data_IF_395446899455
#
_entry.id   IF_395446899455
#
_cell.length_a   1.000
_cell.length_b   1.000
_cell.length_c   1.000
_cell.angle_alpha   90.00
_cell.angle_beta   90.00
_cell.angle_gamma   90.00
#
_symmetry.space_group_name_H-M   'P 1'
#
loop_
_entity.id
_entity.type
_entity.pdbx_description
1 polymer ?
#
# COMPACT_ATOMS: atom_id res chain seq x y z
N UNK A 1 -7.41 -27.92 5.07
CA UNK A 1 -7.49 -26.78 5.24
C UNK A 1 -6.61 -26.69 6.32
N UNK A 2 -6.67 -26.80 7.29
CA UNK A 2 -5.32 -26.87 8.38
C UNK A 2 -4.12 -26.41 8.01
N UNK A 3 -3.72 -27.54 7.27
CA UNK A 3 -2.32 -27.62 6.77
C UNK A 3 -1.68 -26.42 6.30
N UNK A 4 -2.69 -26.04 5.26
CA UNK A 4 -2.18 -24.86 4.70
C UNK A 4 -2.26 -23.74 5.29
N UNK A 5 -2.96 -23.15 6.42
CA UNK A 5 -3.00 -22.47 7.53
C UNK A 5 -1.96 -22.65 8.05
N UNK A 6 -1.49 -23.53 8.73
CA UNK A 6 -0.03 -23.49 9.28
C UNK A 6 1.10 -23.42 8.80
N UNK A 7 1.01 -23.98 7.39
CA UNK A 7 1.92 -23.11 6.31
C UNK A 7 2.15 -21.77 6.23
N UNK A 8 0.98 -21.42 5.77
CA UNK A 8 1.10 -19.79 5.59
C UNK A 8 1.54 -19.22 6.70
N UNK A 9 1.18 -19.10 7.94
CA UNK A 9 1.22 -18.78 9.43
C UNK A 9 3.18 -18.82 9.61
N UNK A 10 3.37 -19.89 9.72
CA UNK A 10 4.92 -20.38 9.49
C UNK A 10 5.78 -19.92 8.77
N UNK A 11 5.38 -19.52 7.72
CA UNK A 11 6.28 -18.57 6.31
C UNK A 11 5.97 -17.19 6.78
N UNK A 12 4.77 -16.68 6.95
CA UNK A 12 4.67 -15.29 7.53
C UNK A 12 5.46 -14.74 8.35
N UNK A 13 5.70 -15.91 9.67
CA UNK A 13 6.72 -15.17 10.89
C UNK A 13 7.92 -15.69 10.89
N UNK A 14 8.39 -16.60 9.42
CA UNK A 14 9.29 -16.68 8.84
C UNK A 14 10.18 -15.55 8.28
N UNK A 15 9.25 -14.86 7.48
CA UNK A 15 9.67 -13.49 6.54
C UNK A 15 9.16 -12.40 7.04
N UNK A 16 8.58 -12.44 8.33
CA UNK A 16 8.56 -11.62 9.36
C UNK A 16 9.99 -11.31 10.44
N UNK A 17 11.01 -12.41 10.55
CA UNK A 17 11.94 -12.70 10.99
C UNK A 17 13.36 -11.88 10.27
N UNK A 18 13.05 -12.53 8.79
CA UNK A 18 13.98 -12.05 7.67
C UNK A 18 14.08 -10.56 7.90
N UNK A 19 12.70 -10.12 7.98
CA UNK A 19 12.64 -8.82 7.23
C UNK A 19 13.41 -7.72 8.20
N UNK A 20 13.89 -8.04 9.79
CA UNK A 20 14.42 -7.44 10.51
C UNK A 20 16.24 -7.58 10.81
N UNK A 21 16.22 -7.71 8.80
CA UNK A 21 17.67 -7.25 9.10
C UNK A 21 18.03 -6.09 8.86
N UNK A 22 19.65 -5.29 8.86
CA UNK A 22 19.79 -3.91 9.39
C UNK A 22 19.35 -3.30 8.03
N UNK A 23 20.09 -3.41 6.89
CA UNK A 23 19.55 -3.49 5.17
C UNK A 23 17.69 -3.00 5.39
N UNK A 24 17.50 -4.27 5.64
CA UNK A 24 16.03 -3.98 5.10
C UNK A 24 14.92 -3.13 6.19
N UNK A 25 15.21 -2.97 7.77
CA UNK A 25 14.83 -2.50 8.80
C UNK A 25 15.29 -0.90 8.29
N UNK A 26 16.94 -0.77 7.80
CA UNK A 26 16.89 0.97 6.91
C UNK A 26 16.66 1.53 6.19
N UNK A 27 16.14 0.87 5.13
CA UNK A 27 15.65 1.11 3.75
C UNK A 27 13.33 1.50 4.76
N UNK A 28 13.02 0.09 5.79
CA UNK A 28 12.13 0.71 5.80
C UNK A 28 11.62 1.94 6.34
N UNK A 29 12.88 1.96 7.50
CA UNK A 29 12.76 3.61 8.60
C UNK A 29 12.89 4.92 7.67
N UNK A 30 13.64 4.54 6.80
CA UNK A 30 14.42 6.05 5.72
C UNK A 30 12.93 6.26 4.88
N UNK A 31 12.09 5.37 4.44
CA UNK A 31 10.47 5.50 4.22
C UNK A 31 9.53 5.85 4.72
N UNK A 32 9.90 5.55 6.09
CA UNK A 32 8.69 6.16 7.43
C UNK A 32 9.20 7.25 7.45
N UNK A 33 10.42 7.17 7.80
CA UNK A 33 10.91 9.07 8.16
C UNK A 33 10.70 9.83 7.29
N UNK A 34 10.56 9.54 5.73
CA UNK A 34 11.06 10.66 4.57
C UNK A 34 9.15 11.66 4.66
N UNK A 35 7.95 11.49 5.26
CA UNK A 35 6.94 12.00 5.21
C UNK A 35 7.01 12.90 6.06
N UNK A 36 6.85 12.95 7.49
CA UNK A 36 7.62 13.73 8.51
C UNK A 36 8.41 14.49 8.34
N UNK A 37 9.60 13.83 7.66
CA UNK A 37 10.68 14.98 7.23
C UNK A 37 10.22 16.43 6.79
N UNK A 38 9.64 15.69 5.31
CA UNK A 38 9.31 17.01 4.56
C UNK A 38 8.36 17.50 5.23
N UNK A 39 7.25 17.10 6.21
CA UNK A 39 6.01 18.04 7.00
C UNK A 39 6.79 18.89 7.70
N UNK A 40 7.67 18.41 8.81
CA UNK A 40 8.56 19.43 9.49
C UNK A 40 9.18 20.42 8.49
N UNK A 41 10.31 20.16 7.61
CA UNK A 41 10.36 21.12 6.80
C UNK A 41 9.39 22.38 5.95
N UNK A 42 8.60 22.18 5.81
CA UNK A 42 6.95 22.83 5.03
C UNK A 42 6.62 23.75 6.53
N UNK A 43 6.32 22.70 7.63
CA UNK A 43 5.94 23.88 8.71
C UNK A 43 6.57 24.81 9.52
N UNK A 44 8.16 24.80 9.34
CA UNK A 44 8.93 25.69 9.15
C UNK A 44 8.77 26.67 8.48
N UNK A 45 8.36 26.34 6.82
CA UNK A 45 8.18 27.67 5.67
C UNK A 45 7.14 28.14 6.45
N UNK A 46 6.09 27.38 6.70
CA UNK A 46 4.61 28.08 6.69
C UNK A 46 4.86 29.28 8.13
N UNK A 47 5.39 29.13 9.16
CA UNK A 47 5.76 29.55 10.07
C UNK A 47 6.52 31.11 9.71
N UNK A 48 6.86 31.41 9.01
CA UNK A 48 7.89 32.57 8.65
C UNK A 48 6.59 33.44 7.77
N UNK A 49 5.73 33.03 7.21
CA UNK A 49 5.19 33.23 6.23
C UNK A 49 3.68 33.74 7.07
N UNK A 50 3.18 33.59 7.91
CA UNK A 50 1.87 33.66 8.69
C UNK A 50 0.80 33.55 8.46
N UNK A 51 0.87 32.73 7.00
CA UNK A 51 -0.23 31.95 6.42
C UNK A 51 -1.44 30.74 6.59
N UNK A 52 -2.55 31.12 7.24
CA UNK A 52 -2.97 29.82 7.76
C UNK A 52 -3.83 28.89 6.84
N UNK A 53 -3.33 29.15 5.49
CA UNK A 53 -4.18 28.58 4.58
C UNK A 53 -2.72 27.33 3.61
N UNK A 54 -1.99 27.01 4.86
CA UNK A 54 -1.13 26.61 5.07
C UNK A 54 -1.28 24.69 5.09
N UNK A 55 -2.71 24.54 6.21
CA UNK A 55 -3.14 23.80 7.03
C UNK A 55 -3.75 22.94 5.65
N UNK A 56 -4.11 23.29 4.78
CA UNK A 56 -5.42 22.72 3.48
C UNK A 56 -4.29 22.00 2.74
N UNK A 57 -3.12 22.74 2.53
CA UNK A 57 -2.00 22.07 1.73
C UNK A 57 -1.62 21.31 2.74
N UNK A 58 -1.10 20.79 3.83
CA UNK A 58 -0.77 20.11 4.11
C UNK A 58 -1.32 18.76 4.29
N UNK A 59 -2.90 18.85 4.64
CA UNK A 59 -3.66 17.46 4.79
C UNK A 59 -3.90 16.70 3.38
N UNK A 60 -3.25 17.59 2.45
CA UNK A 60 -3.61 16.92 0.59
C UNK A 60 -2.11 16.47 0.59
N UNK A 61 -1.18 17.25 0.79
CA UNK A 61 0.40 16.32 0.85
C UNK A 61 0.32 15.55 1.84
N UNK A 62 0.24 15.20 2.95
CA UNK A 62 0.12 14.26 3.65
C UNK A 62 -0.78 12.69 2.93
N UNK A 63 -1.82 13.35 2.34
CA UNK A 63 -2.31 12.09 2.24
C UNK A 63 -1.98 11.32 0.39
N UNK A 64 -1.08 12.44 -0.07
CA UNK A 64 -0.74 12.22 -1.23
C UNK A 64 0.79 11.26 -1.22
N UNK A 65 1.57 12.05 -0.36
CA UNK A 65 3.03 11.34 0.04
C UNK A 65 2.52 10.06 1.01
N UNK A 66 1.72 10.28 1.87
CA UNK A 66 1.38 8.83 2.74
C UNK A 66 1.14 7.59 1.73
N UNK A 67 -0.36 7.64 1.21
CA UNK A 67 -0.78 7.04 0.37
C UNK A 67 0.29 6.53 -0.53
N UNK A 68 0.56 7.10 -1.58
CA UNK A 68 1.24 7.40 -2.67
C UNK A 68 2.15 6.95 -2.64
N UNK A 69 3.11 7.39 -2.06
CA UNK A 69 5.05 6.73 -1.64
C UNK A 69 5.08 5.78 -0.74
N UNK A 70 4.34 5.98 0.71
CA UNK A 70 4.89 5.21 1.54
C UNK A 70 4.24 3.80 1.63
N UNK A 71 2.58 3.86 1.20
CA UNK A 71 1.93 2.02 0.77
C UNK A 71 2.59 1.53 -0.53
N UNK A 72 2.53 2.18 -1.32
CA UNK A 72 3.33 1.51 -3.10
C UNK A 72 4.41 1.62 -2.63
N UNK A 73 5.51 2.35 -2.42
CA UNK A 73 6.63 2.18 -2.83
C UNK A 73 7.52 0.65 -1.24
N UNK A 74 6.60 1.03 -0.57
CA UNK A 74 6.76 -0.22 0.84
C UNK A 74 6.45 -1.41 0.26
N UNK A 75 5.16 -1.63 -0.32
CA UNK A 75 4.77 -3.03 -1.46
C UNK A 75 6.00 -3.23 -2.44
N UNK A 76 5.50 -2.30 -3.19
CA UNK A 76 7.03 -2.51 -4.44
C UNK A 76 8.07 -3.38 -4.26
N UNK A 77 9.06 -2.98 -3.12
CA UNK A 77 9.99 -3.36 -2.29
C UNK A 77 9.39 -4.56 -1.17
N UNK A 78 8.89 -4.88 -0.61
CA UNK A 78 8.09 -6.24 0.08
C UNK A 78 7.20 -6.97 -0.60
N UNK A 79 6.36 -7.23 -1.26
CA UNK A 79 5.28 -7.70 -2.10
C UNK A 79 6.01 -8.56 -3.26
N UNK A 80 6.85 -7.72 -4.36
CA UNK A 80 7.25 -7.94 -5.31
C UNK A 80 8.34 -9.30 -5.32
N UNK A 81 9.11 -9.08 -4.71
CA UNK A 81 10.24 -10.00 -4.90
C UNK A 81 9.81 -11.51 -4.09
N UNK A 82 8.56 -11.88 -3.96
CA UNK A 82 8.32 -12.81 -2.88
C UNK A 82 8.10 -14.26 -3.82
N UNK A 83 8.29 -14.41 -5.23
CA UNK A 83 8.72 -15.35 -5.90
C UNK A 83 10.20 -15.81 -6.13
N UNK A 84 10.62 -14.85 -6.93
CA UNK A 84 11.83 -13.96 -7.27
C UNK A 84 13.13 -14.90 -6.03
N UNK A 85 12.72 -14.24 -4.76
CA UNK A 85 13.62 -14.37 -3.51
C UNK A 85 13.79 -15.94 -3.37
N UNK A 86 13.16 -16.43 -3.69
CA UNK A 86 12.65 -18.40 -3.02
C UNK A 86 13.70 -18.84 -4.63
N UNK A 87 13.32 -18.46 -5.78
CA UNK A 87 13.91 -18.93 -6.93
C UNK A 87 16.10 -18.46 -6.92
N UNK A 88 16.00 -17.92 -6.58
CA UNK A 88 17.51 -16.94 -6.09
C UNK A 88 17.94 -17.65 -5.21
N UNK A 89 17.30 -17.54 -4.27
CA UNK A 89 17.97 -18.77 -3.00
C UNK A 89 18.06 -20.17 -2.91
N UNK A 90 17.50 -20.80 -4.36
CA UNK A 90 17.70 -22.35 -4.49
C UNK A 90 16.65 -23.05 -3.83
N UNK A 91 15.53 -22.64 -2.74
CA UNK A 91 15.11 -23.19 -2.24
C UNK A 91 13.74 -23.50 -2.78
N UNK A 92 13.00 -23.05 -3.85
CA UNK A 92 12.02 -23.73 -4.87
C UNK A 92 12.18 -24.80 -5.04
N UNK A 93 13.18 -25.69 -5.29
CA UNK A 93 12.41 -27.16 -5.89
C UNK A 93 12.40 -27.63 -4.59
N UNK A 94 12.79 -27.52 -2.71
CA UNK A 94 12.26 -28.20 -1.88
C UNK A 94 10.81 -27.41 -1.60
N UNK A 95 10.09 -26.42 -1.79
CA UNK A 95 9.06 -26.02 -2.03
C UNK A 95 8.05 -26.73 -2.76
N UNK A 96 8.53 -26.52 -4.00
CA UNK A 96 7.38 -26.86 -5.37
C UNK A 96 7.00 -28.59 -4.65
N UNK A 97 8.26 -29.54 -4.29
CA UNK A 97 8.01 -31.03 -4.17
C UNK A 97 6.66 -31.24 -2.58
N UNK A 98 6.43 -30.59 -2.22
CA UNK A 98 5.83 -30.65 -0.89
C UNK A 98 4.24 -29.65 -1.48
N UNK A 99 3.04 -30.96 -1.35
CA UNK A 99 1.34 -30.91 -1.88
C UNK A 99 1.15 -29.11 -1.43
N UNK A 100 0.44 -28.40 -1.90
CA UNK A 100 0.16 -27.09 -1.26
C UNK A 100 0.65 -26.25 -0.41
N UNK A 101 2.62 -26.25 -0.24
CA UNK A 101 2.80 -25.42 -0.12
C UNK A 101 3.77 -23.90 -0.71
N UNK A 102 3.22 -24.38 -2.02
CA UNK A 102 3.44 -23.10 -3.32
C UNK A 102 2.48 -22.20 -2.74
N UNK A 103 0.87 -21.83 -2.80
CA UNK A 103 -0.01 -21.71 -1.96
C UNK A 103 0.30 -20.95 -0.35
N UNK A 104 0.88 -22.05 0.33
CA UNK A 104 0.79 -21.22 1.58
C UNK A 104 2.16 -20.42 1.65
N UNK A 105 3.02 -20.72 1.09
CA UNK A 105 4.45 -19.68 1.11
C UNK A 105 3.74 -18.23 -0.11
N UNK A 106 3.41 -18.28 -1.15
CA UNK A 106 2.28 -17.34 -1.43
C UNK A 106 1.38 -16.28 -0.12
N UNK A 107 0.42 -16.91 -0.18
CA UNK A 107 -0.03 -16.06 1.45
C UNK A 107 0.62 -15.87 2.78
N UNK A 108 1.80 -16.55 3.15
CA UNK A 108 2.58 -16.56 4.39
C UNK A 108 3.44 -15.18 3.97
N UNK A 109 4.07 -15.07 2.64
CA UNK A 109 4.63 -14.03 2.02
C UNK A 109 3.29 -12.55 1.99
N UNK A 110 2.63 -13.02 1.21
CA UNK A 110 1.77 -11.80 1.59
C UNK A 110 1.27 -11.11 2.52
N UNK A 111 0.83 -12.01 3.63
CA UNK A 111 0.50 -11.32 4.49
C UNK A 111 1.69 -11.07 5.63
N UNK A 112 3.11 -11.32 5.17
CA UNK A 112 4.18 -10.83 6.29
C UNK A 112 4.23 -9.28 4.66
N UNK A 113 4.40 -9.34 4.03
CA UNK A 113 4.28 -7.88 3.29
C UNK A 113 2.96 -6.60 3.63
N UNK A 114 2.16 -7.17 3.75
CA UNK A 114 1.12 -6.62 4.42
C UNK A 114 0.89 -5.81 5.98
N UNK A 115 1.53 -6.62 6.78
CA UNK A 115 1.86 -6.40 8.01
C UNK A 115 2.92 -5.56 8.49
N UNK A 116 4.55 -5.62 7.04
CA UNK A 116 5.21 -4.73 7.35
C UNK A 116 4.90 -3.62 7.21
N UNK A 117 4.07 -3.53 5.85
CA UNK A 117 4.00 -2.52 4.92
C UNK A 117 3.03 -1.73 5.24
N UNK A 118 2.03 -2.11 6.65
CA UNK A 118 1.46 -1.49 7.71
C UNK A 118 1.59 -1.08 8.49
N UNK A 119 2.51 -1.59 9.14
CA UNK A 119 3.30 -0.92 10.27
C UNK A 119 4.33 0.02 9.85
N UNK A 120 4.79 -0.08 8.72
CA UNK A 120 5.44 1.52 8.02
C UNK A 120 4.84 2.65 7.99
N UNK A 121 3.54 2.56 7.19
CA UNK A 121 2.52 3.40 7.13
C UNK A 121 1.91 3.87 8.57
N UNK A 122 1.91 2.85 9.16
CA UNK A 122 1.26 3.78 10.58
C UNK A 122 2.37 4.37 11.59
N UNK A 123 3.92 4.05 11.50
CA UNK A 123 4.93 4.75 11.78
C UNK A 123 4.98 6.43 11.52
N UNK A 124 4.98 6.02 9.85
CA UNK A 124 4.77 7.55 9.29
C UNK A 124 3.62 8.43 9.85
N UNK A 125 2.28 7.54 9.36
CA UNK A 125 1.06 8.12 9.94
C UNK A 125 1.11 9.22 11.24
N UNK A 126 1.55 8.01 12.50
CA UNK A 126 2.21 8.65 13.48
C UNK A 126 2.48 9.48 13.91
N UNK A 127 3.90 9.58 13.23
CA UNK A 127 4.75 11.04 13.52
C UNK A 127 4.06 12.24 12.49
N UNK A 128 3.46 11.96 11.47
CA UNK A 128 3.10 13.38 10.75
C UNK A 128 1.83 13.68 11.67
N UNK A 129 1.02 13.24 12.12
CA UNK A 129 0.37 13.72 12.93
C UNK A 129 1.01 14.30 14.73
N UNK A 130 1.68 13.65 15.10
CA UNK A 130 2.46 14.70 16.22
C UNK A 130 3.35 15.82 15.39
N UNK A 131 3.31 15.73 14.63
CA UNK A 131 4.62 16.92 13.87
C UNK A 131 3.08 17.97 13.88
N UNK A 132 1.98 17.53 12.94
CA UNK A 132 0.73 18.74 12.95
C UNK A 132 0.29 18.75 14.15
N UNK A 133 0.18 18.57 14.86
CA UNK A 133 -0.50 18.52 15.91
C UNK A 133 0.75 19.92 17.01
N UNK A 134 1.15 19.35 17.04
CA UNK A 134 2.92 20.20 17.90
C UNK A 134 3.15 21.57 16.69
N UNK A 135 3.00 21.69 15.49
CA UNK A 135 3.54 22.56 14.79
C UNK A 135 1.97 23.32 13.77
N UNK A 136 0.98 22.86 14.05
CA UNK A 136 -0.01 23.33 13.38
C UNK A 136 -1.63 23.62 14.46
N UNK A 137 -1.60 22.86 15.11
CA UNK A 137 -2.34 22.93 16.03
C UNK A 137 -3.69 21.97 15.28
N UNK A 138 -3.89 21.11 15.44
CA UNK A 138 -4.77 20.36 14.27
C UNK A 138 -5.72 20.09 15.52
N UNK A 139 -7.39 20.17 14.77
CA UNK A 139 -8.31 19.47 15.38
C UNK A 139 -8.63 18.76 15.33
N UNK A 140 -8.92 17.77 16.59
CA UNK A 140 -8.98 16.41 17.01
C UNK A 140 -8.08 15.02 16.25
N UNK A 141 -6.99 15.45 16.42
CA UNK A 141 -5.84 14.68 15.80
C UNK A 141 -5.94 12.82 15.89
N UNK A 142 -6.78 12.46 16.83
CA UNK A 142 -7.00 11.04 17.35
C UNK A 142 -7.95 10.50 16.40
N UNK A 143 -9.29 11.48 16.14
CA UNK A 143 -10.45 11.14 15.03
C UNK A 143 -9.45 10.85 13.83
N UNK A 144 -8.70 12.12 13.34
CA UNK A 144 -7.46 11.51 11.60
C UNK A 144 -7.07 10.39 12.34
N UNK A 145 -6.05 10.28 13.01
CA UNK A 145 -5.57 8.97 12.95
C UNK A 145 -5.84 7.89 12.71
N UNK A 146 -7.18 7.82 13.67
CA UNK A 146 -7.99 6.76 13.22
C UNK A 146 -8.65 6.04 12.23
N UNK A 147 -9.11 6.89 11.59
CA UNK A 147 -9.53 7.36 9.59
C UNK A 147 -8.92 7.09 9.12
N UNK A 148 -7.58 7.52 9.23
CA UNK A 148 -6.40 7.15 8.11
C UNK A 148 -5.71 5.53 8.34
N UNK A 149 -5.60 5.70 9.57
CA UNK A 149 -5.14 3.98 9.68
C UNK A 149 -6.33 3.06 9.11
N UNK A 150 -7.27 3.22 9.01
CA UNK A 150 -8.65 2.53 8.45
C UNK A 150 -8.21 2.71 6.87
N UNK A 151 -7.80 4.27 6.18
CA UNK A 151 -7.48 3.93 4.90
C UNK A 151 -6.24 2.99 4.51
N UNK A 152 -5.26 3.36 5.37
CA UNK A 152 -3.81 2.32 5.34
C UNK A 152 -3.86 1.25 5.22
N UNK A 153 -4.99 0.79 6.28
CA UNK A 153 -5.18 -1.10 6.59
C UNK A 153 -5.81 -1.94 5.00
N UNK A 154 -7.24 -1.01 4.33
CA UNK A 154 -7.15 -1.25 2.96
C UNK A 154 -5.92 -0.95 2.17
N UNK A 155 -5.69 0.07 2.00
CA UNK A 155 -4.33 0.52 1.09
C UNK A 155 -3.57 -0.98 1.22
N UNK A 156 -3.18 -1.11 2.16
CA UNK A 156 -2.26 -2.24 2.40
C UNK A 156 -2.72 -3.39 1.56
N UNK A 157 -3.76 -3.98 2.19
CA UNK A 157 -4.63 -5.36 2.03
C UNK A 157 -4.40 -5.28 0.60
N UNK A 158 -5.04 -3.82 -0.76
CA UNK A 158 -5.33 -3.90 -1.75
C UNK A 158 -4.25 -4.18 -3.12
N UNK A 159 -3.19 -3.49 -2.23
CA UNK A 159 -1.97 -3.40 -3.07
C UNK A 159 -1.09 -4.62 -2.70
N UNK A 160 -1.05 -4.78 -1.44
CA UNK A 160 -0.29 -5.92 -1.22
C UNK A 160 -0.13 -7.59 -2.19
N UNK A 161 -1.57 -7.25 -3.05
CA UNK A 161 -2.49 -8.54 -2.91
C UNK A 161 -1.84 -8.45 -4.55
N UNK A 162 -2.11 -7.05 -5.35
CA UNK A 162 -1.53 -6.83 -7.02
C UNK A 162 -0.24 -6.68 -6.97
N UNK A 163 0.72 -6.42 -6.03
CA UNK A 163 2.16 -6.37 -6.09
C UNK A 163 2.64 -7.89 -5.81
N UNK A 164 2.06 -8.42 -5.26
CA UNK A 164 2.04 -10.17 -5.37
C UNK A 164 1.94 -11.05 -6.53
N UNK A 165 0.73 -10.51 -7.08
CA UNK A 165 0.25 -10.94 -8.29
C UNK A 165 1.36 -10.72 -9.38
N UNK A 166 1.97 -9.34 -9.55
CA UNK A 166 2.84 -8.65 -10.46
C UNK A 166 4.19 -9.46 -10.13
N UNK A 167 4.62 -9.58 -8.96
CA UNK A 167 6.03 -10.74 -8.63
C UNK A 167 5.71 -12.04 -9.38
N UNK A 168 4.39 -12.45 -9.40
CA UNK A 168 4.21 -14.17 -9.75
C UNK A 168 4.18 -13.98 -11.00
N UNK A 169 3.79 -13.12 -12.10
CA UNK A 169 3.62 -13.01 -13.49
C UNK A 169 5.14 -12.96 -13.93
N UNK A 170 5.84 -11.99 -12.84
CA UNK A 170 6.81 -11.42 -13.83
C UNK A 170 8.54 -11.12 -13.07
N UNK A 171 8.53 -12.79 -12.50
CA UNK A 171 9.73 -12.66 -12.10
C UNK A 171 11.05 -12.16 -12.32
N UNK A 172 11.63 -12.13 -13.44
CA UNK A 172 12.83 -11.30 -13.23
C UNK A 172 12.70 -9.96 -13.54
N UNK A 173 11.59 -9.19 -14.08
CA UNK A 173 11.13 -7.90 -13.83
C UNK A 173 10.28 -7.36 -13.13
N UNK A 174 9.91 -8.30 -12.10
CA UNK A 174 8.23 -7.82 -10.94
C UNK A 174 8.57 -5.91 -10.71
N UNK A 175 9.94 -5.92 -10.10
CA UNK A 175 9.92 -4.21 -9.51
C UNK A 175 10.02 -3.49 -10.94
N UNK A 176 10.24 -3.43 -12.02
CA UNK A 176 9.94 -2.67 -13.24
C UNK A 176 8.67 -2.45 -13.51
N UNK A 177 8.16 -3.71 -13.39
CA UNK A 177 6.62 -3.74 -13.95
C UNK A 177 5.50 -2.92 -13.23
N UNK A 178 5.91 -3.40 -11.68
CA UNK A 178 5.46 -2.81 -10.68
C UNK A 178 5.42 -1.12 -10.39
N UNK A 179 6.94 -0.91 -10.95
CA UNK A 179 7.09 0.78 -10.75
C UNK A 179 6.00 1.28 -12.09
N UNK A 180 5.99 0.46 -12.91
CA UNK A 180 5.59 0.90 -14.12
C UNK A 180 3.64 0.84 -13.26
N UNK A 181 3.26 0.11 -13.32
CA UNK A 181 1.95 0.05 -12.30
C UNK A 181 1.77 1.15 -11.64
N UNK A 182 2.71 1.57 -10.88
CA UNK A 182 2.35 2.61 -10.03
C UNK A 182 2.24 4.30 -10.77
N UNK A 183 3.12 4.32 -11.64
CA UNK A 183 3.23 5.17 -12.58
C UNK A 183 1.92 5.27 -13.52
N UNK A 184 1.37 4.38 -14.52
CA UNK A 184 0.30 4.03 -14.93
C UNK A 184 -0.82 4.03 -14.56
N UNK A 185 -0.99 3.51 -13.26
CA UNK A 185 -2.28 3.13 -13.29
C UNK A 185 -2.79 3.98 -11.95
N UNK A 186 -1.54 4.16 -11.02
CA UNK A 186 -2.33 4.95 -9.45
C UNK A 186 -2.05 6.91 -9.57
N UNK A 187 -0.90 6.82 -10.65
CA UNK A 187 -0.69 8.30 -10.75
C UNK A 187 -1.10 8.77 -12.14
N UNK A 188 -1.31 8.31 -12.94
CA UNK A 188 -2.07 8.66 -14.52
C UNK A 188 -3.28 8.65 -14.54
N UNK A 189 -4.11 7.01 -14.41
CA UNK A 189 -5.54 6.95 -14.38
C UNK A 189 -5.92 7.45 -13.66
N UNK A 190 -5.77 7.51 -12.36
CA UNK A 190 -6.60 8.05 -11.04
C UNK A 190 -6.02 8.80 -11.31
N UNK A 191 -5.92 9.94 -11.70
CA UNK A 191 -5.91 11.06 -11.65
C UNK A 191 -6.97 11.84 -13.40
N UNK A 192 -7.24 11.34 -13.93
CA UNK A 192 -8.15 11.51 -14.81
C UNK A 192 -9.70 11.76 -14.12
N UNK A 193 -9.81 12.85 -14.14
CA UNK A 193 -11.43 12.90 -14.04
C UNK A 193 -12.33 12.16 -14.81
N UNK A 194 -13.78 11.47 -14.07
CA UNK A 194 -14.79 11.86 -14.80
C UNK A 194 -15.10 9.87 -15.66
N UNK A 195 -13.57 9.43 -15.31
CA UNK A 195 -13.40 8.13 -16.32
C UNK A 195 -14.11 6.89 -16.02
N UNK A 196 -14.86 5.84 -16.25
CA UNK A 196 -15.42 4.43 -15.45
C UNK A 196 -14.30 3.50 -15.08
N UNK A 197 -12.99 4.04 -16.01
CA UNK A 197 -11.47 3.34 -15.58
C UNK A 197 -11.05 3.76 -14.18
N UNK A 198 -11.10 4.80 -13.72
CA UNK A 198 -10.64 5.30 -12.64
C UNK A 198 -11.23 4.82 -11.64
N UNK A 199 -12.63 3.76 -10.96
CA UNK A 199 -12.93 2.92 -10.73
C UNK A 199 -12.93 2.31 -10.28
N UNK A 200 -11.70 1.15 -11.42
CA UNK A 200 -10.91 -0.17 -11.53
C UNK A 200 -9.72 0.49 -10.09
N UNK A 201 -9.28 1.86 -10.19
CA UNK A 201 -8.00 1.89 -9.37
C UNK A 201 -7.90 2.43 -7.80
N UNK A 202 -7.53 1.49 -7.33
CA UNK A 202 -7.32 1.24 -5.84
C UNK A 202 -7.50 2.49 -5.15
N UNK A 203 -6.65 3.55 -5.71
CA UNK A 203 -6.41 5.04 -5.21
C UNK A 203 -7.64 5.71 -5.49
N UNK A 204 -8.50 5.72 -6.22
CA UNK A 204 -9.53 6.47 -6.33
C UNK A 204 -10.59 5.68 -5.17
N UNK A 205 -10.58 4.45 -4.92
CA UNK A 205 -11.71 4.24 -3.76
C UNK A 205 -10.83 4.46 -2.56
N UNK A 206 -9.57 4.79 -2.25
CA UNK A 206 -8.77 5.21 -0.88
C UNK A 206 -9.34 6.88 -1.07
N UNK A 207 -9.20 7.52 -1.44
CA UNK A 207 -9.17 8.83 -1.77
C UNK A 207 -10.80 8.77 -1.65
N UNK A 208 -11.37 8.45 -1.84
CA UNK A 208 -13.23 8.41 -1.39
C UNK A 208 -13.32 8.24 0.64
N UNK A 209 -12.38 6.91 0.24
CA UNK A 209 -12.77 6.73 1.65
C UNK A 209 -12.29 7.55 2.76
N UNK A 210 -10.90 8.04 2.33
CA UNK A 210 -10.32 9.44 3.13
C UNK A 210 -11.13 10.18 3.99
N UNK A 211 -11.80 10.66 2.34
CA UNK A 211 -12.60 11.87 2.42
C UNK A 211 -13.92 12.08 3.48
N UNK A 212 -14.43 10.65 3.21
CA UNK A 212 -15.86 10.40 4.45
C UNK A 212 -15.43 10.13 5.41
N UNK A 213 -14.07 9.91 5.65
CA UNK A 213 -13.73 9.04 7.16
C UNK A 213 -13.00 10.44 7.94
N UNK A 214 -11.86 10.69 7.20
CA UNK A 214 -11.29 12.08 8.10
C UNK A 214 -11.81 13.39 7.43
N UNK A 215 -12.61 13.65 6.66
CA UNK A 215 -13.38 15.15 6.29
C UNK A 215 -12.64 16.52 5.61
N UNK A 216 -11.56 15.61 5.72
CA UNK A 216 -10.07 16.83 5.66
C UNK A 216 -10.02 17.44 4.74
N UNK A 217 -10.10 16.50 3.32
CA UNK A 217 -9.55 16.71 1.92
C UNK A 217 -10.21 18.23 1.27
N UNK A 218 -11.09 18.54 2.03
CA UNK A 218 -11.78 19.28 1.37
C UNK A 218 -12.48 20.43 2.82
N UNK A 219 -11.40 21.47 2.54
CA UNK A 219 -11.71 22.71 4.06
C UNK A 219 -12.83 23.60 3.81
N UNK A 220 -14.00 23.57 2.77
CA UNK A 220 -15.24 24.20 2.62
C UNK A 220 -16.46 23.31 1.83
N UNK A 221 -17.68 23.25 2.12
CA UNK A 221 -19.13 22.84 0.69
C UNK A 221 -18.84 22.93 -0.33
N UNK A 222 -18.07 24.22 -0.79
CA UNK A 222 -17.94 24.62 -2.12
C UNK A 222 -17.08 23.95 -2.47
N UNK A 223 -15.58 23.52 -2.03
CA UNK A 223 -15.07 22.94 -2.73
C UNK A 223 -15.21 21.10 -2.90
N UNK A 224 -15.84 20.65 -2.16
CA UNK A 224 -16.53 19.30 -1.94
C UNK A 224 -17.62 19.23 -2.75
N UNK A 225 -17.91 20.29 -3.65
CA UNK A 225 -18.74 19.79 -4.41
C UNK A 225 -18.36 20.37 -5.45
N UNK A 226 -17.33 21.15 -6.15
CA UNK A 226 -16.09 21.11 -7.43
C UNK A 226 -15.55 19.96 -7.43
N UNK A 227 -15.35 19.50 -6.34
CA UNK A 227 -14.41 17.80 -6.23
C UNK A 227 -15.46 16.70 -7.20
N UNK A 228 -16.60 16.89 -5.91
CA UNK A 228 -17.88 16.08 -6.48
C UNK A 228 -18.62 16.42 -8.19
N UNK A 229 -18.59 17.44 -8.43
CA UNK A 229 -18.72 17.87 -9.90
C UNK A 229 -17.88 16.79 -10.96
N UNK A 230 -16.40 16.92 -10.36
CA UNK A 230 -15.14 16.51 -11.43
C UNK A 230 -15.15 15.12 -11.48
N UNK A 231 -15.67 14.54 -10.14
CA UNK A 231 -15.57 12.81 -10.12
C UNK A 231 -16.76 12.15 -10.07
N UNK A 232 -18.20 12.57 -9.60
CA UNK A 232 -18.87 12.39 -9.87
C UNK A 232 -19.42 11.90 -8.25
N UNK A 233 -20.80 11.63 -8.01
CA UNK A 233 -21.45 11.64 -6.52
C UNK A 233 -20.93 9.77 -6.39
N UNK A 234 -19.96 9.50 -5.09
CA UNK A 234 -19.18 8.65 -5.00
C UNK A 234 -20.42 7.50 -4.34
N UNK A 235 -19.66 6.22 -4.62
CA UNK A 235 -20.58 5.32 -4.30
C UNK A 235 -20.58 5.06 -3.12
N UNK A 236 -21.14 4.34 -2.45
CA UNK A 236 -21.51 4.09 -0.57
C UNK A 236 -20.42 3.55 -0.14
N UNK A 237 -19.91 3.88 0.87
CA UNK A 237 -18.89 3.08 1.75
C UNK A 237 -18.23 1.81 1.79
N UNK A 238 -19.76 1.25 1.80
CA UNK A 238 -19.62 -0.09 1.97
C UNK A 238 -19.29 -0.92 0.30
N UNK A 239 -19.59 -0.27 -0.87
CA UNK A 239 -19.00 -0.35 -2.20
C UNK A 239 -17.62 -0.20 -2.61
N UNK A 240 -16.86 0.57 -2.14
CA UNK A 240 -15.78 1.09 -2.22
C UNK A 240 -15.09 -0.12 -1.13
N UNK A 241 -15.24 -0.21 0.19
CA UNK A 241 -14.59 -1.52 0.97
C UNK A 241 -14.19 -2.41 0.22
N UNK A 242 -15.82 -2.91 -0.79
CA UNK A 242 -16.23 -4.63 -1.40
C UNK A 242 -15.02 -4.47 -2.41
N UNK A 243 -15.38 -3.70 -3.45
CA UNK A 243 -14.54 -3.40 -4.31
C UNK A 243 -12.85 -3.57 -3.59
N UNK A 244 -12.28 -2.79 -3.24
CA UNK A 244 -11.25 -2.85 -2.64
C UNK A 244 -10.50 -4.72 -2.03
N UNK A 245 -11.76 -5.36 -1.06
CA UNK A 245 -11.51 -6.97 -0.98
C UNK A 245 -11.94 -7.58 -2.33
N UNK A 246 -12.58 -7.54 -2.87
CA UNK A 246 -13.02 -8.08 -4.71
C UNK A 246 -11.43 -8.21 -4.97
N UNK A 247 -10.96 -7.02 -5.47
CA UNK A 247 -9.52 -6.78 -5.94
C UNK A 247 -8.18 -7.52 -5.79
N UNK A 248 -8.58 -7.28 -4.26
CA UNK A 248 -7.50 -8.22 -3.46
C UNK A 248 -7.82 -9.40 -3.53
N UNK A 249 -9.00 -10.22 -3.77
CA UNK A 249 -9.38 -11.72 -4.01
C UNK A 249 -8.90 -12.37 -5.25
N UNK A 250 -9.42 -11.21 -5.70
CA UNK A 250 -9.01 -11.92 -7.66
C UNK A 250 -7.63 -11.49 -7.77
N UNK A 251 -6.93 -10.84 -7.44
CA UNK A 251 -5.31 -10.60 -7.34
C UNK A 251 -4.82 -11.74 -7.00
N UNK A 252 -5.00 -11.97 -5.35
CA UNK A 252 -4.94 -13.02 -4.77
C UNK A 252 -4.83 -14.70 -5.63
N UNK A 253 -6.15 -14.91 -5.80
CA UNK A 253 -6.88 -15.82 -6.59
C UNK A 253 -5.69 -15.95 -8.12
N UNK A 254 -5.53 -15.62 -9.02
CA UNK A 254 -4.74 -14.93 -10.23
C UNK A 254 -3.26 -15.61 -9.94
N UNK A 255 -2.90 -15.25 -8.63
CA UNK A 255 -1.36 -15.17 -8.30
C UNK A 255 -0.90 -16.79 -8.32
N UNK A 256 -1.88 -17.12 -6.87
CA UNK A 256 -2.63 -18.13 -6.34
C UNK A 256 -2.77 -19.68 -7.54
N UNK A 257 -3.25 -19.24 -8.51
CA UNK A 257 -3.62 -20.17 -9.88
C UNK A 257 -2.16 -20.13 -10.47
N UNK A 258 -1.56 -19.33 -11.02
CA UNK A 258 -0.43 -18.70 -11.60
C UNK A 258 0.68 -19.66 -10.75
N UNK A 259 0.93 -19.62 -9.34
CA UNK A 259 2.14 -20.18 -8.82
C UNK A 259 1.94 -21.65 -8.80
N UNK A 260 0.92 -22.44 -9.27
CA UNK A 260 0.07 -23.70 -8.65
C UNK A 260 0.43 -24.29 -10.40
N UNK A 261 0.45 -23.48 -11.58
CA UNK A 261 0.01 -23.87 -12.65
C UNK A 261 1.04 -23.85 -13.70
N UNK A 262 2.23 -22.78 -12.97
CA UNK A 262 3.36 -22.51 -13.80
C UNK A 262 4.39 -23.11 -13.05
N UNK A 263 5.18 -24.23 -13.92
CA UNK A 263 6.44 -24.82 -13.42
C UNK A 263 7.85 -23.86 -13.63
N UNK A 264 8.56 -23.54 -12.36
CA UNK A 264 9.38 -22.16 -12.24
C UNK A 264 10.66 -23.24 -12.52
N UNK A 265 11.66 -22.81 -13.93
CA UNK A 265 12.78 -23.83 -13.95
C UNK A 265 13.69 -22.88 -13.06
N UNK A 266 14.32 -23.28 -12.36
CA UNK A 266 15.54 -22.80 -11.87
C UNK A 266 16.80 -22.87 -13.16
N UNK A 267 17.62 -21.24 -13.15
CA UNK A 267 18.35 -20.98 -14.27
C UNK A 267 19.66 -21.74 -14.62
N UNK A 268 19.74 -23.07 -13.94
CA UNK A 268 21.13 -23.57 -14.27
C UNK A 268 20.99 -24.22 -15.30
N UNK A 269 20.69 -24.63 -16.51
CA UNK A 269 20.08 -25.23 -17.95
C UNK A 269 20.23 -24.28 -18.91
N UNK A 270 20.57 -22.67 -18.74
CA UNK A 270 20.55 -22.29 -19.97
C UNK A 270 21.84 -20.95 -19.83
#
# INVERSE_FOLDING_TARGET
MKLWLNGAIATCRFELQRSFTFQRTSVSLMLALFPPTMLFLLSLGTRVSGDLTGFQDFAKLISVLLISLVCLLSQLLWATPNVYSELEGKSWGFIASRPGARISILLGKFLASFVVSFAISLLALSLCVIIADRMLGILNPEKFWIAMSGVYLFACLAYSAIFSLIGTLFIKRAMVVGAGYIIGSEMVLASIPDVLINQFTVRFHLQELGIRWAGWFFPSPSSLKDYRLVFGEGLPIALHIGLLFLIAAVALGLAGWIIVSREFITTEES
#
